data_IF_834260511662
#
_entry.id   IF_834260511662
#
_cell.length_a   1.000
_cell.length_b   1.000
_cell.length_c   1.000
_cell.angle_alpha   90.00
_cell.angle_beta   90.00
_cell.angle_gamma   90.00
#
_symmetry.space_group_name_H-M   'P 1'
#
loop_
_entity.id
_entity.type
_entity.pdbx_description
1 polymer ?
#
# COMPACT_ATOMS: atom_id res chain seq x y z
N UNK A 1 8.43 0.73 10.86
CA UNK A 1 9.34 -0.77 10.99
C UNK A 1 9.89 -1.21 9.88
N UNK A 2 10.94 -2.05 9.55
CA UNK A 2 11.22 -2.94 8.26
C UNK A 2 11.01 -4.29 8.71
N UNK A 3 9.76 -4.84 8.38
CA UNK A 3 9.52 -6.37 8.56
C UNK A 3 9.22 -6.83 7.22
N UNK A 4 9.67 -6.55 6.04
CA UNK A 4 9.87 -7.13 4.72
C UNK A 4 8.64 -7.40 4.13
N UNK A 5 7.45 -7.39 5.00
CA UNK A 5 5.83 -7.51 4.59
C UNK A 5 5.02 -7.17 5.98
N UNK A 6 3.79 -7.02 5.48
CA UNK A 6 2.90 -6.42 6.71
C UNK A 6 1.88 -7.20 6.97
N UNK A 7 1.97 -8.37 6.27
CA UNK A 7 0.81 -9.35 6.16
C UNK A 7 0.82 -10.20 6.63
N UNK A 8 -0.11 -10.67 7.97
CA UNK A 8 0.22 -11.95 8.75
C UNK A 8 -0.20 -11.34 10.04
N UNK A 9 -0.95 -11.80 10.82
CA UNK A 9 -0.99 -11.29 12.22
C UNK A 9 0.29 -11.28 13.65
N UNK A 10 0.90 -12.38 12.86
CA UNK A 10 1.72 -11.89 13.92
C UNK A 10 3.08 -11.17 13.73
N UNK A 11 3.26 -10.81 12.14
CA UNK A 11 3.96 -9.78 11.73
C UNK A 11 3.67 -8.21 11.61
N UNK A 12 2.13 -7.74 12.02
CA UNK A 12 1.66 -6.65 12.35
C UNK A 12 2.12 -7.07 13.97
N UNK A 13 1.82 -7.36 14.80
CA UNK A 13 2.19 -7.51 16.08
C UNK A 13 3.48 -7.44 16.51
N UNK A 14 4.30 -8.20 16.14
CA UNK A 14 5.94 -7.64 16.16
C UNK A 14 6.19 -6.18 15.78
N UNK A 15 5.23 -5.67 14.54
CA UNK A 15 5.59 -4.45 13.96
C UNK A 15 5.29 -3.36 15.03
N UNK A 16 4.24 -3.45 15.45
CA UNK A 16 3.14 -2.86 16.48
C UNK A 16 4.79 -2.57 18.29
N UNK A 17 4.76 -3.64 18.20
CA UNK A 17 5.64 -3.72 19.87
C UNK A 17 7.30 -3.54 19.30
N UNK A 18 7.33 -3.02 18.34
CA UNK A 18 8.62 -2.39 17.72
C UNK A 18 7.90 -0.91 17.46
N UNK A 19 7.16 -0.63 18.14
CA UNK A 19 7.12 1.17 17.65
C UNK A 19 6.30 1.11 16.70
N UNK A 20 5.66 0.46 15.86
CA UNK A 20 5.10 0.87 14.51
C UNK A 20 3.72 1.54 14.45
N UNK A 21 4.00 2.90 14.12
CA UNK A 21 2.47 3.52 13.81
C UNK A 21 1.56 3.39 12.71
N UNK A 22 0.94 2.91 13.22
CA UNK A 22 -0.33 3.10 11.68
C UNK A 22 -0.23 3.95 10.86
N UNK A 23 0.43 3.64 9.74
CA UNK A 23 -0.27 5.25 8.42
C UNK A 23 -1.62 4.81 8.16
N UNK A 24 -1.97 3.96 7.77
CA UNK A 24 -3.99 3.75 7.61
C UNK A 24 -4.75 4.82 7.62
N UNK A 25 -4.91 4.86 9.04
CA UNK A 25 -5.95 6.40 9.58
C UNK A 25 -5.35 7.43 8.93
N UNK A 26 -4.20 7.73 9.08
CA UNK A 26 -3.44 9.51 8.70
C UNK A 26 -4.01 9.24 7.00
N UNK A 27 -3.36 8.66 6.46
CA UNK A 27 -3.77 8.21 5.12
C UNK A 27 -4.73 8.63 4.10
N UNK A 28 -6.04 7.28 5.46
CA UNK A 28 -7.47 7.88 4.95
C UNK A 28 -8.07 9.24 5.65
N UNK A 29 -7.59 9.59 6.36
CA UNK A 29 -7.89 11.14 6.63
C UNK A 29 -7.75 11.93 5.57
N UNK A 30 -6.45 12.14 4.89
CA UNK A 30 -5.97 12.75 4.18
C UNK A 30 -6.89 12.64 2.68
N UNK A 31 -7.50 11.46 2.38
CA UNK A 31 -8.23 10.83 1.61
C UNK A 31 -9.63 11.91 1.75
N UNK A 32 -9.94 11.29 2.99
CA UNK A 32 -11.53 11.83 3.43
C UNK A 32 -11.76 13.39 3.79
N UNK A 33 -11.03 14.03 4.25
CA UNK A 33 -10.97 15.31 4.47
C UNK A 33 -11.30 16.03 2.96
N UNK A 34 -10.27 15.35 1.72
CA UNK A 34 -10.88 15.98 0.32
C UNK A 34 -12.00 15.73 -0.16
N UNK A 35 -12.76 14.69 0.17
CA UNK A 35 -13.81 14.29 -0.33
C UNK A 35 -14.87 14.95 0.51
N UNK A 36 -14.85 15.38 1.69
CA UNK A 36 -16.03 15.77 2.66
C UNK A 36 -16.12 17.48 2.36
N UNK A 37 -14.85 18.66 1.82
CA UNK A 37 -15.03 19.71 1.15
C UNK A 37 -15.54 19.95 0.23
N UNK A 38 -15.78 19.09 -0.42
CA UNK A 38 -16.53 18.92 -1.41
C UNK A 38 -18.34 18.21 -2.09
N UNK A 39 -18.71 17.64 -1.36
CA UNK A 39 -19.40 17.08 -1.14
C UNK A 39 -20.85 17.20 0.04
N UNK A 40 -21.59 18.27 -0.26
CA UNK A 40 -22.33 18.34 1.27
C UNK A 40 -23.23 16.77 1.57
N UNK A 41 -23.80 16.33 0.64
CA UNK A 41 -25.25 15.45 1.44
C UNK A 41 -24.45 14.19 1.39
N UNK A 42 -22.67 14.16 1.69
CA UNK A 42 -21.99 12.61 2.17
C UNK A 42 -22.36 11.73 2.96
N UNK A 43 -23.09 11.00 2.97
CA UNK A 43 -23.38 9.50 3.66
C UNK A 43 -22.06 8.64 3.65
N UNK A 44 -21.77 8.84 5.20
CA UNK A 44 -20.35 8.36 5.27
C UNK A 44 -20.91 6.80 6.40
N UNK A 45 -20.09 5.50 5.98
CA UNK A 45 -20.71 4.22 6.01
C UNK A 45 -19.44 3.52 6.74
N UNK A 46 -19.61 3.52 7.74
CA UNK A 46 -18.37 2.57 8.43
C UNK A 46 -17.75 1.29 9.52
N UNK A 47 -16.87 0.80 9.68
CA UNK A 47 -17.01 0.15 11.23
C UNK A 47 -16.50 0.83 12.10
N UNK A 48 -17.07 -0.01 13.18
CA UNK A 48 -16.66 0.39 14.67
C UNK A 48 -15.00 0.75 14.93
N UNK A 49 -14.18 2.01 15.47
CA UNK A 49 -12.85 2.47 16.28
C UNK A 49 -12.45 2.61 14.85
N UNK A 50 -11.16 1.62 15.25
CA UNK A 50 -9.89 1.52 14.48
C UNK A 50 -10.71 1.40 12.86
N UNK A 51 -11.76 1.02 12.15
CA UNK A 51 -11.89 0.17 11.31
C UNK A 51 -13.13 1.49 10.21
N UNK A 52 -12.43 2.74 10.67
CA UNK A 52 -12.54 4.09 9.54
C UNK A 52 -13.71 4.81 10.75
N UNK A 53 -14.71 4.49 11.76
CA UNK A 53 -15.26 5.84 12.79
C UNK A 53 -14.59 6.81 12.94
N UNK A 54 -12.89 6.14 13.25
CA UNK A 54 -12.30 7.52 14.78
C UNK A 54 -11.92 8.04 13.12
N UNK A 55 -11.15 7.50 12.33
CA UNK A 55 -11.07 8.68 10.75
C UNK A 55 -12.26 9.53 10.67
N UNK A 56 -13.75 9.00 10.35
CA UNK A 56 -14.40 9.96 9.97
C UNK A 56 -14.65 11.07 10.96
N UNK A 57 -14.76 10.41 12.35
CA UNK A 57 -15.05 11.80 13.11
C UNK A 57 -14.09 12.86 13.46
N UNK A 58 -12.59 12.21 13.67
CA UNK A 58 -11.53 13.11 13.57
C UNK A 58 -11.93 13.98 12.04
N UNK A 59 -12.15 13.34 10.84
CA UNK A 59 -12.68 14.53 10.19
C UNK A 59 -13.70 15.45 10.04
N UNK A 60 -14.32 15.44 11.38
CA UNK A 60 -15.73 15.90 11.30
C UNK A 60 -16.91 15.48 11.00
N UNK A 61 -16.98 14.45 10.18
CA UNK A 61 -18.21 14.09 9.86
C UNK A 61 -18.55 13.19 11.06
N UNK A 62 -20.03 12.69 10.63
CA UNK A 62 -20.95 11.96 11.29
C UNK A 62 -21.39 10.45 11.01
N UNK A 63 -20.85 9.63 10.77
CA UNK A 63 -20.52 7.94 9.98
C UNK A 63 -21.37 7.52 10.59
N UNK A 64 -22.49 6.78 10.18
CA UNK A 64 -23.42 5.41 10.00
C UNK A 64 -22.36 4.16 10.43
N UNK A 65 -22.26 3.61 12.01
CA UNK A 65 -21.44 3.05 11.99
C UNK A 65 -21.98 1.55 12.00
N UNK A 66 -21.59 0.85 11.74
CA UNK A 66 -22.20 -0.65 11.74
C UNK A 66 -20.97 -2.00 11.87
N UNK A 67 -21.65 -2.98 12.01
CA UNK A 67 -21.05 -4.49 12.28
C UNK A 67 -20.72 -4.37 13.60
N UNK A 68 -19.70 -5.19 13.95
CA UNK A 68 -19.07 -5.50 15.39
C UNK A 68 -17.21 -5.86 15.03
N UNK A 69 -16.45 -5.17 16.11
CA UNK A 69 -14.86 -5.76 15.79
C UNK A 69 -14.62 -5.33 17.66
N UNK A 70 -13.39 -6.02 17.65
CA UNK A 70 -12.59 -6.40 18.59
C UNK A 70 -11.64 -4.84 19.02
N UNK A 71 -11.48 -4.07 18.96
CA UNK A 71 -10.62 -3.05 19.01
C UNK A 71 -9.35 -3.41 19.51
N UNK A 72 -8.29 -2.95 18.60
CA UNK A 72 -7.10 -3.27 19.18
C UNK A 72 -6.39 -4.33 18.02
N UNK A 73 -7.30 -5.57 18.05
CA UNK A 73 -7.15 -6.18 17.66
C UNK A 73 -7.97 -6.67 16.32
N UNK A 74 -7.87 -5.97 15.24
CA UNK A 74 -8.76 -6.15 13.66
C UNK A 74 -8.20 -6.80 12.91
N UNK A 75 -8.78 -7.63 12.34
CA UNK A 75 -8.11 -8.64 11.00
C UNK A 75 -9.08 -8.67 9.87
N UNK A 76 -8.19 -9.50 8.68
CA UNK A 76 -8.63 -9.97 7.69
C UNK A 76 -10.09 -10.38 7.85
N UNK A 77 -10.43 -11.15 8.20
CA UNK A 77 -12.17 -11.43 8.57
C UNK A 77 -12.74 -9.61 9.06
N UNK A 78 -12.38 -9.35 9.56
CA UNK A 78 -13.20 -8.10 9.79
C UNK A 78 -13.37 -6.99 8.74
N UNK A 79 -11.76 -6.97 8.27
CA UNK A 79 -11.96 -6.04 6.66
C UNK A 79 -12.88 -7.14 5.50
N UNK A 80 -13.64 -8.21 5.66
CA UNK A 80 -14.45 -9.41 4.86
C UNK A 80 -15.58 -8.76 5.30
N UNK A 81 -15.82 -9.11 6.68
CA UNK A 81 -17.41 -8.49 6.92
C UNK A 81 -17.82 -7.03 6.86
N UNK A 82 -16.62 -5.96 7.20
CA UNK A 82 -17.23 -4.69 6.34
C UNK A 82 -17.23 -4.27 4.85
N UNK A 83 -16.72 -5.03 4.13
CA UNK A 83 -17.07 -4.96 3.01
C UNK A 83 -18.35 -5.75 2.07
N UNK A 84 -18.12 -6.99 3.08
CA UNK A 84 -19.97 -7.34 2.44
C UNK A 84 -21.04 -6.63 2.84
N UNK A 85 -20.97 -6.11 4.47
CA UNK A 85 -21.81 -5.08 4.39
C UNK A 85 -22.30 -4.03 4.23
N UNK A 86 -21.04 -3.50 3.89
CA UNK A 86 -21.26 -2.34 2.52
C UNK A 86 -21.71 -2.82 1.39
N UNK A 87 -21.61 -3.74 0.74
CA UNK A 87 -21.83 -4.09 -0.39
C UNK A 87 -23.64 -4.37 -0.23
N UNK A 88 -23.57 -5.14 0.64
CA UNK A 88 -25.49 -5.32 0.82
C UNK A 88 -26.09 -4.20 1.08
N UNK A 89 -25.86 -2.97 1.66
CA UNK A 89 -26.74 -1.83 2.09
C UNK A 89 -26.22 -0.92 0.65
N UNK A 90 -25.37 -0.85 -0.11
CA UNK A 90 -25.90 -0.18 -1.92
C UNK A 90 -24.86 0.96 -1.65
N UNK A 91 -23.48 0.82 -0.76
CA UNK A 91 -22.55 2.04 -1.10
C UNK A 91 -22.32 2.01 -2.48
N UNK A 92 -21.90 3.27 -2.93
CA UNK A 92 -21.84 3.61 -3.96
C UNK A 92 -20.40 3.72 -4.60
N UNK A 93 -19.26 3.86 -3.11
CA UNK A 93 -17.63 3.56 -3.49
C UNK A 93 -17.41 3.40 -2.29
N UNK A 94 -16.30 1.95 -1.90
CA UNK A 94 -16.02 1.90 -1.03
C UNK A 94 -14.21 2.20 -1.12
N UNK A 95 -13.93 2.56 -0.11
CA UNK A 95 -12.76 3.24 0.16
C UNK A 95 -11.85 2.55 1.19
N UNK A 96 -11.07 2.17 1.05
CA UNK A 96 -9.90 1.22 1.79
C UNK A 96 -8.52 1.64 2.21
N UNK A 97 -8.05 2.13 3.08
CA UNK A 97 -6.63 2.22 3.66
C UNK A 97 -6.01 0.77 3.47
N UNK A 98 -4.98 0.33 2.82
CA UNK A 98 -4.27 -0.98 2.87
C UNK A 98 -3.15 -1.04 2.07
N UNK A 99 -3.02 -2.42 1.87
CA UNK A 99 -2.04 -3.36 0.94
C UNK A 99 -2.55 -4.14 0.29
N UNK A 100 -1.95 -4.61 -0.45
CA UNK A 100 -2.48 -6.25 -1.54
C UNK A 100 -3.09 -7.06 -0.41
N UNK A 101 -2.52 -7.10 0.85
CA UNK A 101 -3.41 -7.95 1.40
C UNK A 101 -5.01 -7.63 1.74
N UNK A 102 -5.51 -6.43 2.06
CA UNK A 102 -6.20 -5.83 1.98
C UNK A 102 -7.25 -5.70 0.87
N UNK A 103 -6.71 -5.35 0.23
CA UNK A 103 -7.31 -5.50 -2.03
C UNK A 103 -7.46 -7.36 -1.96
N UNK A 104 -6.90 -8.31 -1.34
CA UNK A 104 -7.47 -9.21 -1.35
C UNK A 104 -8.70 -10.28 -0.83
N UNK A 105 -8.57 -9.36 0.24
CA UNK A 105 -9.80 -9.41 1.11
C UNK A 105 -11.06 -9.22 0.45
N UNK A 106 -10.58 -7.99 0.06
CA UNK A 106 -12.04 -7.57 -0.57
C UNK A 106 -12.46 -7.85 -2.02
N UNK A 107 -11.39 -8.38 -2.61
CA UNK A 107 -12.06 -9.39 -3.98
C UNK A 107 -12.49 -10.91 -3.29
N UNK A 108 -11.94 -11.05 -2.48
CA UNK A 108 -12.93 -12.56 -1.82
C UNK A 108 -14.44 -12.18 -1.32
N UNK A 109 -14.13 -11.12 -1.15
CA UNK A 109 -15.99 -10.61 -0.66
C UNK A 109 -16.74 -10.07 -1.69
N UNK A 110 -16.47 -9.36 -2.46
CA UNK A 110 -17.24 -8.19 -3.19
C UNK A 110 -16.86 -8.19 -5.10
N UNK A 111 -15.81 -8.79 -5.27
CA UNK A 111 -14.65 -8.84 -6.74
C UNK A 111 -14.98 -7.31 -7.06
N UNK A 112 -16.07 -7.54 -8.35
CA UNK A 112 -16.53 -6.72 -9.17
C UNK A 112 -17.74 -5.99 -9.28
N UNK A 113 -18.45 -6.78 -8.04
CA UNK A 113 -20.13 -6.05 -7.50
C UNK A 113 -20.25 -4.73 -7.06
N UNK A 114 -19.26 -4.00 -7.12
CA UNK A 114 -19.51 -2.87 -6.35
C UNK A 114 -18.32 -1.89 -6.82
N UNK A 115 -18.17 -0.57 -6.64
CA UNK A 115 -16.91 0.41 -6.79
C UNK A 115 -16.44 0.01 -5.70
N UNK A 116 -14.97 -0.03 -5.86
CA UNK A 116 -13.93 0.07 -5.07
C UNK A 116 -12.44 0.78 -5.32
N UNK A 117 -11.80 1.81 -4.39
CA UNK A 117 -10.71 2.69 -4.41
C UNK A 117 -9.57 2.64 -3.29
N UNK A 118 -9.04 2.24 -3.95
CA UNK A 118 -7.57 1.60 -2.49
C UNK A 118 -6.83 3.00 -2.40
N UNK A 119 -7.32 3.42 -0.80
CA UNK A 119 -5.73 4.37 -0.59
C UNK A 119 -4.46 3.39 0.08
N UNK A 120 -3.80 4.06 -0.59
CA UNK A 120 -2.38 3.12 -0.96
C UNK A 120 -1.57 3.53 0.64
N UNK A 121 -1.51 2.54 1.70
CA UNK A 121 -0.82 2.40 2.85
C UNK A 121 0.23 2.21 3.23
N UNK A 122 0.97 1.18 1.91
CA UNK A 122 2.31 0.65 2.43
C UNK A 122 3.09 1.46 1.32
N UNK A 123 4.47 0.80 1.32
CA UNK A 123 5.37 1.14 0.18
C UNK A 123 5.24 0.05 -1.27
N UNK A 124 4.71 -0.67 -0.93
CA UNK A 124 5.02 -2.54 -1.73
C UNK A 124 3.73 -3.08 -2.38
N UNK A 125 2.88 -1.71 -2.92
CA UNK A 125 1.94 -2.09 -3.63
C UNK A 125 1.86 -2.30 -5.08
N UNK A 126 1.48 -3.61 -5.24
CA UNK A 126 1.58 -4.36 -6.88
C UNK A 126 0.63 -4.44 -7.24
N UNK A 127 -0.61 -4.45 -7.00
CA UNK A 127 -1.91 -4.49 -7.59
C UNK A 127 -2.07 -2.83 -8.06
N UNK A 128 -3.33 -3.21 -9.31
CA UNK A 128 -3.67 -1.89 -9.64
C UNK A 128 -5.35 -1.47 -8.80
N UNK A 129 -5.88 -0.62 -8.58
CA UNK A 129 -6.71 -0.51 -7.83
C UNK A 129 -6.47 0.55 -6.49
N UNK A 130 -5.47 1.02 -6.44
CA UNK A 130 -5.18 2.14 -5.62
C UNK A 130 -4.97 3.13 -5.95
N UNK A 131 -5.44 4.84 -6.06
CA UNK A 131 -4.48 5.70 -5.98
C UNK A 131 -3.54 6.11 -6.68
N UNK A 132 -2.52 6.96 -7.07
CA UNK A 132 -1.37 7.08 -6.60
C UNK A 132 -0.82 7.73 -5.49
N UNK A 133 -1.39 8.64 -4.61
CA UNK A 133 -1.45 8.88 -3.10
C UNK A 133 -2.49 8.64 -2.16
N UNK A 134 -3.00 9.13 -0.87
CA UNK A 134 -3.75 9.43 -0.34
C UNK A 134 -4.80 10.81 -0.77
N UNK A 135 -4.12 11.75 -0.89
CA UNK A 135 -4.57 12.98 -1.63
C UNK A 135 -5.54 12.76 -3.05
N UNK A 136 -4.72 11.86 -4.06
CA UNK A 136 -5.08 11.59 -5.57
C UNK A 136 -6.46 10.67 -5.14
N UNK A 137 -6.06 9.32 -3.90
CA UNK A 137 -7.62 8.70 -3.60
C UNK A 137 -8.47 9.53 -3.29
N UNK A 138 -8.62 10.54 -2.62
CA UNK A 138 -9.47 11.89 -2.30
C UNK A 138 -9.82 12.35 -3.51
N UNK A 139 -9.25 13.04 -4.26
CA UNK A 139 -9.82 13.35 -5.62
C UNK A 139 -10.49 12.49 -6.22
N UNK A 140 -9.95 11.58 -6.51
CA UNK A 140 -11.05 10.27 -7.64
C UNK A 140 -12.04 9.63 -6.65
N UNK A 141 -12.37 9.83 -5.66
CA UNK A 141 -13.44 9.56 -4.81
C UNK A 141 -14.65 11.00 -4.73
N UNK A 142 -13.87 12.02 -4.77
CA UNK A 142 -14.85 13.13 -4.88
C UNK A 142 -15.39 13.30 -6.11
N UNK A 143 -14.73 13.19 -7.27
CA UNK A 143 -15.03 13.68 -8.96
C UNK A 143 -15.68 12.15 -8.64
N UNK A 144 -15.58 10.66 -8.83
CA UNK A 144 -16.52 9.86 -8.57
C UNK A 144 -17.99 10.34 -8.29
N UNK A 145 -17.92 10.24 -7.07
CA UNK A 145 -19.26 10.77 -6.47
C UNK A 145 -20.28 11.98 -6.58
N UNK A 146 -19.72 13.46 -7.58
CA UNK A 146 -19.82 13.98 -7.89
C UNK A 146 -20.28 13.76 -9.61
N UNK A 147 -19.97 12.42 -9.72
CA UNK A 147 -20.80 12.01 -11.32
C UNK A 147 -19.81 12.71 -12.51
N UNK A 148 -18.35 13.25 -12.29
CA UNK A 148 -17.40 13.51 -12.93
C UNK A 148 -16.63 12.45 -13.45
N UNK A 149 -16.73 10.67 -12.78
CA UNK A 149 -15.75 10.24 -13.37
C UNK A 149 -17.41 8.89 -13.77
N UNK A 150 -17.17 8.45 -14.97
CA UNK A 150 -18.22 7.63 -14.94
C UNK A 150 -17.38 6.67 -16.01
N UNK A 151 -16.42 6.40 -16.23
CA UNK A 151 -15.62 5.56 -16.58
C UNK A 151 -15.53 4.97 -15.26
N UNK A 152 -15.08 3.09 -15.58
CA UNK A 152 -14.53 2.38 -14.48
C UNK A 152 -13.28 1.72 -15.28
N UNK A 153 -12.30 0.47 -14.33
CA UNK A 153 -11.66 -0.61 -14.85
C UNK A 153 -11.62 -1.36 -13.91
N UNK A 154 -11.39 -2.78 -14.50
CA UNK A 154 -10.83 -3.87 -13.74
C UNK A 154 -9.63 -3.79 -13.12
N UNK A 155 -9.24 -3.52 -12.31
CA UNK A 155 -8.04 -3.31 -11.60
C UNK A 155 -7.59 -5.11 -11.08
N UNK A 156 -6.23 -5.18 -11.90
CA UNK A 156 -6.14 -6.80 -10.91
C UNK A 156 -5.11 -6.26 -9.58
N UNK A 157 -6.09 -7.11 -8.90
CA UNK A 157 -5.38 -7.38 -7.53
C UNK A 157 -3.99 -8.44 -7.71
N UNK A 158 -2.72 -8.71 -7.92
CA UNK A 158 -1.77 -9.35 -7.45
C UNK A 158 -1.70 -9.97 -6.18
N UNK A 159 -1.52 -11.06 -6.07
CA UNK A 159 -0.55 -11.77 -4.73
C UNK A 159 0.73 -11.97 -5.06
N UNK A 160 1.13 -11.92 -4.06
CA UNK A 160 2.65 -11.87 -3.97
C UNK A 160 2.80 -13.69 -2.64
N UNK A 161 3.42 -14.28 -3.13
CA UNK A 161 3.63 -15.57 -2.20
C UNK A 161 4.98 -14.88 -1.42
N UNK A 162 4.22 -14.96 -0.23
CA UNK A 162 5.22 -14.02 0.86
C UNK A 162 6.54 -15.01 1.13
N UNK A 163 6.47 -16.60 1.11
CA UNK A 163 7.77 -17.60 1.19
C UNK A 163 8.61 -17.36 -0.08
N UNK A 164 8.09 -17.05 -1.02
CA UNK A 164 9.12 -16.79 -2.50
C UNK A 164 9.31 -15.40 -1.85
N UNK A 165 8.86 -14.36 -1.24
CA UNK A 165 9.27 -13.05 -1.37
C UNK A 165 10.94 -13.01 -0.29
N UNK A 166 10.21 -14.04 0.87
CA UNK A 166 11.51 -13.91 1.89
C UNK A 166 12.65 -15.06 1.34
N UNK A 167 12.53 -15.63 0.24
CA UNK A 167 13.69 -16.31 -0.52
C UNK A 167 14.01 -15.27 -1.73
N UNK A 168 13.00 -14.23 -1.59
CA UNK A 168 14.13 -13.06 -2.33
C UNK A 168 13.56 -13.45 -3.94
N UNK A 169 12.63 -14.38 -4.23
CA UNK A 169 11.92 -14.44 -5.60
C UNK A 169 10.49 -13.68 -5.42
N UNK A 170 10.83 -12.81 -6.33
CA UNK A 170 9.62 -11.92 -6.37
C UNK A 170 8.72 -12.56 -7.59
N UNK A 171 7.41 -13.64 -7.53
CA UNK A 171 6.31 -13.71 -8.28
C UNK A 171 4.75 -13.61 -8.34
N UNK A 172 4.56 -12.12 -8.67
CA UNK A 172 3.30 -11.58 -8.25
C UNK A 172 2.24 -12.31 -9.40
N UNK A 173 1.71 -12.99 -9.40
CA UNK A 173 0.21 -13.66 -10.27
C UNK A 173 -1.01 -13.07 -9.94
N UNK A 174 -1.71 -12.76 -10.59
CA UNK A 174 -3.42 -12.10 -10.89
C UNK A 174 -3.81 -12.97 -9.47
N UNK A 175 -4.06 -12.82 -9.00
CA UNK A 175 -5.21 -12.81 -8.06
C UNK A 175 -6.90 -12.72 -8.25
N UNK A 176 -7.16 -11.59 -8.88
CA UNK A 176 -8.23 -11.38 -9.31
C UNK A 176 -8.45 -9.66 -8.91
N UNK A 177 -9.75 -9.54 -9.63
CA UNK A 177 -10.51 -7.95 -9.82
C UNK A 177 -11.20 -7.46 -8.95
N UNK A 178 -10.87 -6.12 -8.38
CA UNK A 178 -11.54 -4.71 -8.34
C UNK A 178 -12.50 -3.84 -9.44
N UNK A 179 -13.49 -3.71 -9.31
CA UNK A 179 -14.21 -2.66 -10.13
C UNK A 179 -14.00 -0.91 -9.51
N UNK A 180 -12.55 -0.53 -10.10
CA UNK A 180 -12.78 0.87 -9.26
C UNK A 180 -13.17 2.05 -10.24
N UNK A 181 -13.28 3.61 -10.12
CA UNK A 181 -13.81 4.35 -11.00
C UNK A 181 -12.66 4.49 -11.31
N UNK A 182 -12.18 4.91 -12.89
CA UNK A 182 -11.42 5.33 -13.93
C UNK A 182 -10.86 6.64 -14.15
N UNK A 183 -9.68 7.09 -13.97
CA UNK A 183 -9.13 8.81 -14.36
C UNK A 183 -7.53 8.57 -14.50
N UNK A 184 -7.43 8.44 -15.47
CA UNK A 184 -5.62 7.52 -15.98
C UNK A 184 -4.87 8.47 -14.99
N UNK A 185 -4.83 9.71 -14.92
CA UNK A 185 -4.15 10.72 -14.32
C UNK A 185 -3.47 10.60 -13.24
N UNK A 186 -4.53 9.61 -11.91
CA UNK A 186 -4.76 9.57 -10.70
C UNK A 186 -4.52 8.19 -10.13
N UNK A 187 -4.73 7.33 -10.91
CA UNK A 187 -4.70 6.00 -10.56
C UNK A 187 -3.28 4.96 -10.81
N UNK A 188 -3.18 4.19 -10.21
CA UNK A 188 -1.78 3.53 -10.03
C UNK A 188 -1.98 2.40 -10.93
N UNK A 189 -1.36 2.10 -12.59
CA UNK A 189 -0.99 1.38 -13.02
C UNK A 189 -0.40 0.10 -12.29
N UNK A 190 -0.73 -1.04 -12.72
CA UNK A 190 -0.28 -2.42 -12.40
C UNK A 190 1.48 -2.18 -12.84
N UNK A 191 2.12 -2.90 -11.15
CA UNK A 191 3.61 -2.34 -11.45
C UNK A 191 4.35 -3.65 -12.85
N UNK A 192 4.10 -3.17 -14.07
CA UNK A 192 4.65 -4.02 -15.16
C UNK A 192 6.09 -4.51 -14.76
N UNK A 193 6.79 -5.25 -15.12
CA UNK A 193 8.11 -5.43 -14.88
C UNK A 193 8.03 -4.87 -16.04
N UNK A 194 9.55 -4.04 -15.99
CA UNK A 194 10.41 -3.15 -17.57
C UNK A 194 10.92 -4.54 -18.11
N UNK A 195 10.82 -4.49 -18.62
CA UNK A 195 11.28 -5.69 -20.00
C UNK A 195 12.73 -5.83 -19.36
N UNK A 196 13.23 -6.91 -18.76
CA UNK A 196 14.25 -6.70 -17.86
C UNK A 196 15.37 -6.20 -18.61
N UNK A 197 15.96 -5.01 -19.11
CA UNK A 197 16.96 -5.14 -19.91
C UNK A 197 18.16 -4.74 -18.83
N UNK A 198 19.11 -5.97 -18.19
CA UNK A 198 19.74 -6.24 -17.54
C UNK A 198 20.90 -5.49 -17.49
N UNK A 199 21.25 -5.56 -18.66
CA UNK A 199 22.50 -4.50 -19.10
C UNK A 199 22.19 -3.11 -19.04
N UNK A 200 21.00 -2.35 -19.15
CA UNK A 200 20.78 -1.07 -18.76
C UNK A 200 20.96 -0.92 -16.78
N UNK A 201 19.98 -1.58 -16.33
CA UNK A 201 20.29 -1.66 -14.64
C UNK A 201 21.60 -1.69 -13.93
N UNK A 202 22.20 -2.53 -14.52
CA UNK A 202 23.54 -2.90 -14.23
C UNK A 202 24.69 -1.87 -15.00
N UNK A 203 24.25 -0.78 -15.94
CA UNK A 203 25.04 0.66 -16.39
C UNK A 203 24.20 1.58 -15.10
N UNK A 204 23.46 1.97 -15.39
CA UNK A 204 23.08 2.51 -13.94
C UNK A 204 23.71 2.16 -12.84
N UNK A 205 23.50 1.08 -11.90
CA UNK A 205 24.47 0.71 -11.12
C UNK A 205 25.53 1.31 -11.22
N UNK A 206 26.80 1.07 -12.18
CA UNK A 206 28.32 1.26 -12.34
C UNK A 206 28.32 2.67 -12.26
N UNK A 207 27.22 3.42 -12.95
CA UNK A 207 27.48 4.79 -12.92
C UNK A 207 27.55 5.42 -11.50
N UNK A 208 26.09 4.58 -10.50
CA UNK A 208 25.75 5.19 -9.05
C UNK A 208 27.15 4.74 -8.10
N UNK A 209 27.52 3.62 -8.66
CA UNK A 209 29.14 3.04 -8.11
C UNK A 209 30.27 4.13 -7.89
N UNK A 210 30.40 4.76 -9.72
CA UNK A 210 31.68 5.29 -9.87
C UNK A 210 31.58 6.92 -9.63
N UNK A 211 30.50 7.03 -8.89
CA UNK A 211 30.22 8.51 -8.01
C UNK A 211 30.24 7.98 -6.81
N UNK A 212 30.42 7.12 -6.02
CA UNK A 212 30.24 6.74 -4.54
C UNK A 212 31.44 7.75 -3.99
N UNK A 213 31.09 8.63 -2.58
CA UNK A 213 32.01 9.23 -2.28
C UNK A 213 32.28 8.40 -0.94
N UNK A 214 33.39 8.41 -0.60
CA UNK A 214 34.00 7.85 0.50
C UNK A 214 33.64 8.54 2.02
N UNK A 215 33.17 9.53 1.88
CA UNK A 215 32.75 10.34 2.72
C UNK A 215 31.17 10.50 3.51
N UNK A 216 30.51 10.05 2.48
CA UNK A 216 28.92 9.31 1.98
C UNK A 216 28.51 8.04 2.79
N UNK A 217 27.38 8.07 3.48
CA UNK A 217 26.65 6.66 3.67
C UNK A 217 25.69 7.06 2.48
N UNK A 218 25.16 5.49 2.20
CA UNK A 218 24.27 5.15 1.10
C UNK A 218 23.30 4.17 1.55
N UNK A 219 22.36 5.30 1.86
CA UNK A 219 21.34 4.12 2.26
C UNK A 219 20.28 3.61 0.82
N UNK A 220 20.55 2.25 0.67
CA UNK A 220 19.96 1.68 -0.50
C UNK A 220 18.58 0.57 -0.04
N UNK A 221 17.81 0.91 -1.07
CA UNK A 221 16.13 0.76 -0.47
C UNK A 221 16.37 -0.61 -1.36
N UNK A 222 14.83 -0.88 -1.28
CA UNK A 222 14.54 -2.64 -1.92
C UNK A 222 13.97 -2.36 -2.69
N UNK A 223 14.43 -3.79 -3.87
CA UNK A 223 13.82 -3.56 -5.21
C UNK A 223 15.07 -4.39 -5.62
N UNK A 224 14.83 -5.12 -7.12
CA UNK A 224 15.73 -5.53 -8.05
C UNK A 224 16.58 -4.77 -8.63
N UNK A 225 16.32 -3.29 -8.78
CA UNK A 225 16.97 -1.96 -9.65
C UNK A 225 18.14 -2.08 -8.43
N UNK A 226 17.85 -1.68 -7.07
CA UNK A 226 19.27 -0.90 -5.79
C UNK A 226 19.66 -2.17 -5.54
N UNK A 227 19.22 -4.07 -5.85
CA UNK A 227 20.58 -5.27 -5.35
C UNK A 227 21.09 -4.70 -6.83
N UNK A 228 21.03 -4.23 -7.93
CA UNK A 228 21.97 -3.95 -9.04
C UNK A 228 23.17 -3.71 -8.36
N UNK A 229 23.08 -2.20 -7.75
CA UNK A 229 23.98 -1.60 -6.80
C UNK A 229 24.79 -2.42 -5.92
N UNK A 230 24.05 -3.29 -5.18
CA UNK A 230 25.19 -3.82 -4.14
C UNK A 230 25.53 -5.69 -4.43
N UNK A 231 25.04 -5.82 -5.61
CA UNK A 231 25.88 -7.01 -6.19
C UNK A 231 26.85 -6.25 -7.30
N UNK A 232 26.92 -5.19 -8.01
CA UNK A 232 28.22 -4.45 -8.22
C UNK A 232 29.08 -4.14 -7.37
N UNK A 233 28.85 -3.84 -6.34
CA UNK A 233 29.80 -3.92 -5.13
C UNK A 233 30.27 -5.13 -4.55
N UNK A 234 29.76 -6.46 -4.30
CA UNK A 234 29.89 -7.52 -3.95
C UNK A 234 29.61 -7.83 -2.90
N UNK A 235 28.41 -6.85 -2.70
CA UNK A 235 27.61 -7.12 -1.17
C UNK A 235 26.03 -7.97 -1.47
N UNK A 236 25.48 -8.98 -0.46
CA UNK A 236 24.54 -9.46 -0.45
C UNK A 236 23.49 -8.24 -0.16
N UNK A 237 22.19 -8.47 -0.69
CA UNK A 237 20.78 -7.83 -0.64
C UNK A 237 19.71 -8.64 -0.53
N UNK A 238 19.33 -8.50 0.70
CA UNK A 238 18.18 -8.96 0.30
C UNK A 238 16.37 -8.22 -0.66
N UNK A 239 15.37 -8.76 -1.33
CA UNK A 239 14.99 -7.97 -2.18
C UNK A 239 14.23 -6.75 -1.75
N UNK A 240 14.03 -6.78 -0.18
CA UNK A 240 12.47 -6.44 0.22
C UNK A 240 13.14 -5.48 1.42
N UNK A 241 14.31 -5.26 1.61
CA UNK A 241 15.23 -5.43 3.43
C UNK A 241 15.96 -3.13 2.38
N UNK A 242 16.41 -2.58 3.58
CA UNK A 242 17.08 -0.94 3.37
C UNK A 242 18.27 -1.66 3.85
N UNK A 243 19.38 -1.35 2.89
CA UNK A 243 20.50 -1.77 3.38
C UNK A 243 21.64 0.03 3.48
N UNK A 244 22.69 -0.19 4.41
CA UNK A 244 23.36 0.98 4.39
C UNK A 244 25.18 0.63 3.89
N UNK A 245 25.41 1.70 3.45
CA UNK A 245 26.99 0.72 2.85
C UNK A 245 27.46 2.58 2.60
N UNK A 246 29.00 1.88 3.49
CA UNK A 246 29.84 3.38 3.61
C UNK A 246 30.92 2.49 2.50
N UNK A 247 32.50 3.87 1.63
CA UNK A 247 33.44 3.23 1.39
C UNK A 247 33.39 1.79 0.97
N UNK A 248 32.11 1.30 0.02
CA UNK A 248 31.92 0.40 -0.74
C UNK A 248 31.54 -1.22 -0.28
N UNK A 249 31.63 -0.88 1.67
CA UNK A 249 30.91 -1.85 1.99
C UNK A 249 29.54 -1.68 3.09
N UNK A 250 29.35 -2.35 3.21
CA UNK A 250 27.88 -2.82 4.27
C UNK A 250 28.57 -2.37 5.63
N UNK A 251 27.70 -1.55 6.23
CA UNK A 251 27.71 -0.83 7.53
C UNK A 251 26.34 -1.18 8.37
N UNK A 252 25.63 -1.16 7.53
CA UNK A 252 24.08 -2.29 8.05
C UNK A 252 23.03 -3.01 7.13
N UNK A 253 23.15 -3.93 7.32
CA UNK A 253 22.02 -4.80 6.24
C UNK A 253 20.48 -4.72 7.18
N UNK A 254 19.44 -4.39 6.74
CA UNK A 254 18.44 -4.28 7.02
C UNK A 254 17.57 -3.93 7.98
N UNK A 255 18.26 -2.20 7.49
CA UNK A 255 18.23 -1.70 9.13
C UNK A 255 16.71 -0.97 8.73
N UNK A 256 16.26 -0.88 10.03
CA UNK A 256 14.86 -0.21 10.50
C UNK A 256 15.53 1.39 10.94
N UNK A 257 14.63 2.40 10.77
CA UNK A 257 14.69 3.99 11.00
C UNK A 257 15.46 4.25 11.55
N UNK A 258 14.94 3.07 13.24
CA UNK A 258 15.80 3.76 14.52
C UNK A 258 17.38 3.70 14.52
N UNK A 259 17.76 2.39 13.70
CA UNK A 259 19.78 2.03 13.38
C UNK A 259 19.39 3.48 12.53
N UNK A 260 18.39 3.80 11.17
CA UNK A 260 18.88 5.10 10.49
C UNK A 260 19.82 6.22 11.08
N UNK A 261 18.79 5.98 12.27
CA UNK A 261 18.99 7.98 12.89
C UNK A 261 19.85 8.01 13.90
N UNK A 262 20.19 6.49 14.86
CA UNK A 262 21.25 6.51 15.66
C UNK A 262 22.44 6.85 15.33
#
# INVERSE_FOLDING_TARGET
VGLKGSDGIAIQRKALELGAVPQSAHRAAEALQRVRSSILDLVVITYPGEMGENVARGCGLTPMVIGAIKEGETTSKDTRNAARDMCRLGVDLLLFAGGDGTARDIVDTVGTTMFVLGIPSGVKIHSAGFAVSPACAGEVAERYLQGRITGFREAEVMDVDEDLLRQGILSPRLYGYLKTPFEERFIQGAKTRSSGNKEATENIARTIIDHMQKTCLYIIGPGTTTRAITSGLGLPKALVGVDVVSRGKCVGADVNEARLLS
#
